data_IF_878426861702
#
_entry.id   IF_878426861702
#
_cell.length_a   1.000
_cell.length_b   1.000
_cell.length_c   1.000
_cell.angle_alpha   90.00
_cell.angle_beta   90.00
_cell.angle_gamma   90.00
#
_symmetry.space_group_name_H-M   'P 1'
#
loop_
_entity.id
_entity.type
_entity.pdbx_description
1 polymer ?
#
# COMPACT_ATOMS: atom_id res chain seq x y z
N UNK A 1 -32.62 33.83 29.01
CA UNK A 1 -31.47 32.51 29.14
C UNK A 1 -31.83 31.60 28.50
N UNK A 2 -32.78 30.78 28.90
CA UNK A 2 -32.92 29.59 28.31
C UNK A 2 -33.02 29.47 26.70
N UNK A 3 -33.49 30.25 26.08
CA UNK A 3 -33.85 29.65 24.39
C UNK A 3 -31.92 29.65 23.86
N UNK A 4 -31.13 31.09 24.72
CA UNK A 4 -29.69 30.84 23.98
C UNK A 4 -28.85 29.70 24.28
N UNK A 5 -29.02 28.82 25.57
CA UNK A 5 -28.87 27.25 26.22
C UNK A 5 -29.00 26.76 24.67
N UNK A 6 -30.49 26.89 24.88
CA UNK A 6 -30.98 26.10 23.78
C UNK A 6 -29.95 25.64 22.26
N UNK A 7 -30.17 26.81 22.10
CA UNK A 7 -29.31 27.28 21.02
C UNK A 7 -27.55 26.97 20.40
N UNK A 8 -26.70 27.12 22.16
CA UNK A 8 -25.60 26.57 22.46
C UNK A 8 -25.87 25.57 22.35
N UNK A 9 -26.99 24.40 22.92
CA UNK A 9 -27.31 22.55 22.82
C UNK A 9 -27.38 22.03 21.19
N UNK A 10 -28.44 22.97 20.72
CA UNK A 10 -28.70 22.48 19.24
C UNK A 10 -26.96 22.61 18.22
N UNK A 11 -26.46 23.85 18.22
CA UNK A 11 -24.98 24.44 17.80
C UNK A 11 -23.85 23.24 18.14
N UNK A 12 -24.01 22.81 19.07
CA UNK A 12 -23.01 21.75 19.70
C UNK A 12 -23.51 20.50 19.13
N UNK A 13 -24.86 19.68 19.34
CA UNK A 13 -25.01 18.70 18.66
C UNK A 13 -24.71 18.74 17.16
N UNK A 14 -25.20 19.79 16.24
CA UNK A 14 -24.14 19.62 14.94
C UNK A 14 -22.73 19.50 14.80
N UNK A 15 -22.43 20.66 15.41
CA UNK A 15 -20.82 20.57 15.81
C UNK A 15 -20.54 18.74 16.30
N UNK A 16 -20.65 18.31 17.11
CA UNK A 16 -20.37 16.62 17.14
C UNK A 16 -21.12 15.73 16.04
N UNK A 17 -22.20 16.18 15.60
CA UNK A 17 -22.80 15.35 14.06
C UNK A 17 -21.61 15.56 12.79
N UNK A 18 -20.73 16.79 13.20
CA UNK A 18 -19.65 16.91 11.94
C UNK A 18 -18.86 15.96 12.28
N UNK A 19 -18.07 16.31 13.44
CA UNK A 19 -16.62 15.27 14.04
C UNK A 19 -16.93 13.87 13.52
N UNK A 20 -18.39 13.67 14.36
CA UNK A 20 -18.78 11.92 14.28
C UNK A 20 -18.65 11.65 12.38
N UNK A 21 -19.49 12.76 11.11
CA UNK A 21 -19.28 12.47 10.09
C UNK A 21 -18.49 12.59 9.13
N UNK A 22 -17.23 13.24 10.12
CA UNK A 22 -16.09 13.25 9.09
C UNK A 22 -15.13 12.25 9.20
N UNK A 23 -15.00 12.06 10.81
CA UNK A 23 -14.10 10.36 11.34
C UNK A 23 -14.67 9.27 10.38
N UNK A 24 -15.63 8.95 10.43
CA UNK A 24 -16.24 7.54 10.06
C UNK A 24 -15.91 7.77 8.02
N UNK A 25 -16.30 9.00 7.68
CA UNK A 25 -16.35 9.40 6.14
C UNK A 25 -14.69 8.84 5.91
N UNK A 26 -13.92 9.48 6.87
CA UNK A 26 -12.26 9.33 6.21
C UNK A 26 -11.73 7.83 6.79
N UNK A 27 -12.17 7.31 7.90
CA UNK A 27 -11.58 5.85 8.15
C UNK A 27 -12.78 5.02 6.69
N UNK A 28 -13.66 5.33 6.59
CA UNK A 28 -14.52 4.47 5.48
C UNK A 28 -14.57 4.78 3.88
N UNK A 29 -13.66 6.06 3.98
CA UNK A 29 -13.38 6.01 2.05
C UNK A 29 -11.94 5.17 1.56
N UNK A 30 -11.65 5.06 0.98
CA UNK A 30 -10.91 4.43 -0.07
C UNK A 30 -9.45 4.98 -0.98
N UNK A 31 -8.50 5.55 -1.11
CA UNK A 31 -7.97 6.08 -1.34
C UNK A 31 -8.07 6.17 -3.09
N UNK A 32 -8.20 5.13 -3.39
CA UNK A 32 -8.51 5.09 -5.12
C UNK A 32 -10.07 5.70 -5.51
N UNK A 33 -10.75 5.87 -4.21
CA UNK A 33 -11.84 7.06 -5.13
C UNK A 33 -11.65 8.50 -4.86
N UNK A 34 -10.39 8.60 -3.74
CA UNK A 34 -10.50 10.47 -3.88
C UNK A 34 -8.86 10.58 -5.17
N UNK A 35 -7.94 9.73 -4.78
CA UNK A 35 -6.95 9.86 -5.44
C UNK A 35 -7.48 10.80 -7.31
N UNK A 36 -7.95 10.28 -8.04
CA UNK A 36 -8.61 10.33 -9.49
C UNK A 36 -8.89 12.36 -9.37
N UNK A 37 -9.33 12.18 -8.25
CA UNK A 37 -9.84 13.83 -8.65
C UNK A 37 -8.96 15.02 -7.95
N UNK A 38 -8.10 14.29 -6.54
CA UNK A 38 -6.77 15.04 -6.62
C UNK A 38 -5.71 15.30 -7.61
N UNK A 39 -5.75 14.07 -8.32
CA UNK A 39 -4.58 14.18 -9.49
C UNK A 39 -5.43 15.23 -10.96
N UNK A 40 -6.55 15.59 -10.73
CA UNK A 40 -7.16 16.85 -11.73
C UNK A 40 -7.34 18.33 -11.25
N UNK A 41 -6.53 17.95 -9.66
CA UNK A 41 -6.60 19.85 -9.48
C UNK A 41 -7.40 19.90 -8.46
N UNK A 42 -8.66 19.32 -7.94
CA UNK A 42 -9.76 19.36 -7.15
C UNK A 42 -8.82 19.64 -5.70
N UNK A 43 -8.88 20.79 -5.23
CA UNK A 43 -8.42 21.19 -3.76
C UNK A 43 -9.03 20.39 -2.63
N UNK A 44 -10.32 20.42 -2.99
CA UNK A 44 -11.22 19.73 -1.64
C UNK A 44 -10.40 18.04 -1.52
N UNK A 45 -10.27 17.47 -2.55
CA UNK A 45 -9.89 15.83 -2.66
C UNK A 45 -8.08 16.00 -2.33
N UNK A 46 -7.39 16.97 -2.79
CA UNK A 46 -6.28 17.11 -2.11
C UNK A 46 -6.28 17.03 -0.73
N UNK A 47 -6.58 18.13 0.08
CA UNK A 47 -7.13 18.13 1.31
C UNK A 47 -7.37 16.74 2.15
N UNK A 48 -8.55 16.21 2.03
CA UNK A 48 -9.09 14.73 2.17
C UNK A 48 -7.82 13.99 2.02
N UNK A 49 -7.07 13.78 0.92
CA UNK A 49 -5.88 12.78 0.71
C UNK A 49 -4.72 13.06 1.96
N UNK A 50 -4.11 14.42 2.14
CA UNK A 50 -3.44 14.65 3.09
C UNK A 50 -4.24 13.78 4.53
N UNK A 51 -5.29 14.13 4.43
CA UNK A 51 -6.35 13.86 6.19
C UNK A 51 -6.14 12.10 5.88
N UNK A 52 -6.26 11.26 4.60
CA UNK A 52 -5.94 10.01 4.77
C UNK A 52 -4.32 9.33 4.93
N UNK A 53 -3.47 10.16 4.67
CA UNK A 53 -2.15 10.44 5.17
C UNK A 53 -1.81 10.67 6.48
N UNK A 54 -2.58 11.59 7.18
CA UNK A 54 -2.04 11.62 8.30
C UNK A 54 -3.57 11.15 9.27
N UNK A 55 -3.97 10.22 9.31
CA UNK A 55 -4.92 9.35 9.55
C UNK A 55 -5.03 9.57 11.27
N UNK A 56 -4.27 9.35 11.82
CA UNK A 56 -3.90 9.12 13.65
C UNK A 56 -3.97 10.50 14.07
N UNK A 57 -3.50 11.66 13.22
CA UNK A 57 -3.97 12.92 13.89
C UNK A 57 -5.20 13.09 13.73
N UNK A 58 -5.76 13.59 12.47
CA UNK A 58 -7.26 13.47 12.07
C UNK A 58 -8.16 12.66 13.03
N UNK A 59 -8.07 11.80 13.42
CA UNK A 59 -8.82 10.91 14.28
C UNK A 59 -8.89 11.05 15.71
N UNK A 60 -7.28 11.74 16.46
CA UNK A 60 -7.55 12.32 17.45
C UNK A 60 -8.19 13.78 17.44
N UNK A 61 -8.28 14.64 16.63
CA UNK A 61 -8.23 16.18 16.43
C UNK A 61 -10.18 15.56 16.67
N UNK A 62 -10.39 14.86 15.42
CA UNK A 62 -12.33 14.58 15.66
C UNK A 62 -12.35 13.81 16.95
N UNK A 63 -11.88 13.27 17.61
CA UNK A 63 -12.21 12.77 18.93
C UNK A 63 -12.42 13.26 19.78
N UNK A 64 -11.21 14.60 20.10
CA UNK A 64 -11.30 15.62 20.88
C UNK A 64 -12.51 16.85 20.30
N UNK A 65 -13.00 17.09 19.33
CA UNK A 65 -14.17 17.71 18.78
C UNK A 65 -15.88 17.18 19.58
N UNK A 66 -15.06 15.76 19.24
CA UNK A 66 -16.51 14.92 20.03
C UNK A 66 -16.61 15.26 21.41
N UNK A 67 -15.65 14.84 22.24
CA UNK A 67 -15.44 15.19 23.57
C UNK A 67 -15.39 16.48 23.97
N UNK A 68 -15.48 16.96 23.21
CA UNK A 68 -15.71 18.50 24.19
C UNK A 68 -16.94 18.66 23.80
N UNK A 69 -17.87 18.74 22.07
CA UNK A 69 -18.97 18.61 22.08
C UNK A 69 -19.77 18.14 23.08
N UNK A 70 -19.50 17.13 23.92
CA UNK A 70 -20.34 16.21 24.51
C UNK A 70 -20.63 17.09 25.56
N UNK A 71 -19.22 17.30 26.72
CA UNK A 71 -19.33 18.24 27.26
C UNK A 71 -19.91 19.10 27.50
N UNK A 72 -19.97 19.73 26.29
CA UNK A 72 -20.75 21.37 26.21
C UNK A 72 -22.27 21.14 26.62
N UNK A 73 -22.78 20.08 25.60
CA UNK A 73 -24.14 19.38 25.63
C UNK A 73 -24.67 18.93 26.93
N UNK A 74 -23.90 17.99 27.89
CA UNK A 74 -24.79 18.19 28.82
C UNK A 74 -24.46 18.78 29.71
N UNK A 75 -23.38 19.71 29.68
CA UNK A 75 -23.20 21.18 30.57
C UNK A 75 -24.41 22.38 30.82
N UNK A 76 -24.87 22.24 29.20
CA UNK A 76 -25.82 23.62 28.77
C UNK A 76 -27.10 22.84 28.30
N UNK A 77 -27.45 22.24 27.61
CA UNK A 77 -28.20 21.67 27.03
C UNK A 77 -29.20 20.82 28.07
N UNK A 78 -28.70 19.87 29.06
CA UNK A 78 -29.43 19.49 30.03
C UNK A 78 -30.16 19.98 30.80
N UNK A 79 -29.65 21.09 31.81
CA UNK A 79 -30.23 22.35 32.62
C UNK A 79 -31.29 22.89 31.65
N UNK A 80 -30.72 23.17 30.56
CA UNK A 80 -31.71 23.96 29.66
C UNK A 80 -33.39 23.27 29.77
N UNK A 81 -33.07 22.63 29.43
CA UNK A 81 -34.30 21.40 28.91
C UNK A 81 -35.02 21.11 30.83
N UNK A 82 -34.40 20.63 31.23
CA UNK A 82 -34.61 20.42 32.83
C UNK A 82 -35.66 21.67 33.29
N UNK A 83 -35.13 23.13 33.23
CA UNK A 83 -35.88 23.97 33.48
C UNK A 83 -37.34 24.69 33.03
N UNK A 84 -37.14 23.93 31.42
CA UNK A 84 -38.11 24.13 30.91
C UNK A 84 -38.84 23.15 31.13
N UNK A 85 -39.26 21.87 31.70
CA UNK A 85 -39.67 21.32 32.15
C UNK A 85 -40.82 21.09 33.28
N UNK A 86 -40.05 22.19 34.17
CA UNK A 86 -40.44 22.64 35.57
C UNK A 86 -41.94 22.95 35.51
N UNK A 87 -42.10 24.34 34.98
CA UNK A 87 -43.57 24.89 34.82
C UNK A 87 -44.29 24.37 34.51
N UNK A 88 -44.31 23.26 33.73
CA UNK A 88 -45.70 21.99 33.44
C UNK A 88 -45.87 21.06 34.60
N UNK A 89 -44.70 20.68 35.17
CA UNK A 89 -45.03 20.04 36.44
C UNK A 89 -45.25 20.59 37.69
N UNK A 90 -44.97 21.79 37.74
CA UNK A 90 -45.84 22.67 38.82
C UNK A 90 -47.43 22.86 38.18
N UNK A 91 -47.75 22.99 37.19
CA UNK A 91 -48.95 23.30 36.86
C UNK A 91 -50.10 21.93 37.12
N UNK A 92 -49.16 20.72 37.00
CA UNK A 92 -49.97 19.27 37.11
C UNK A 92 -50.24 19.01 38.37
N UNK A 93 -49.43 20.02 39.52
CA UNK A 93 -49.49 19.58 41.15
C UNK A 93 -48.58 18.63 41.66
N UNK A 94 -47.89 18.43 40.87
CA UNK A 94 -45.90 17.72 41.31
C UNK A 94 -45.77 17.97 42.84
N UNK A 95 -45.43 17.27 44.10
CA UNK A 95 -44.56 17.97 44.96
C UNK A 95 -43.16 18.75 44.53
N UNK A 96 -43.74 19.87 45.11
CA UNK A 96 -42.18 20.67 44.80
C UNK A 96 -40.87 20.20 44.97
N UNK A 97 -40.11 18.76 45.84
CA UNK A 97 -39.13 18.33 46.07
C UNK A 97 -39.21 17.27 45.17
N UNK A 98 -40.21 17.34 44.01
CA UNK A 98 -39.87 16.12 42.88
C UNK A 98 -39.54 16.67 41.64
N UNK A 99 -40.05 18.08 41.66
CA UNK A 99 -40.24 18.52 40.02
C UNK A 99 -38.75 18.84 39.61
N UNK A 100 -37.42 19.08 40.39
CA UNK A 100 -36.70 19.44 39.68
C UNK A 100 -35.93 17.73 39.56
N UNK A 101 -35.90 16.66 40.32
CA UNK A 101 -35.28 15.31 39.90
C UNK A 101 -35.93 14.56 38.62
N UNK A 102 -37.27 14.75 38.39
CA UNK A 102 -37.93 14.68 37.38
C UNK A 102 -37.78 15.01 36.18
N UNK A 103 -37.73 16.22 36.79
CA UNK A 103 -37.39 17.05 35.36
C UNK A 103 -36.30 17.04 34.53
N UNK A 104 -35.01 16.43 35.48
CA UNK A 104 -33.62 16.43 35.40
C UNK A 104 -33.38 15.00 34.52
N UNK A 105 -34.04 14.18 35.43
CA UNK A 105 -34.11 12.62 34.32
C UNK A 105 -34.72 12.49 33.23
N UNK A 106 -35.65 13.23 32.59
CA UNK A 106 -36.33 13.20 31.41
C UNK A 106 -35.42 14.48 30.64
N UNK A 107 -34.66 15.17 31.12
CA UNK A 107 -34.45 16.44 30.53
C UNK A 107 -32.90 15.58 29.95
N UNK A 108 -32.08 14.51 30.49
CA UNK A 108 -30.85 14.16 30.72
C UNK A 108 -31.22 12.80 29.50
N UNK A 109 -32.38 12.00 29.87
CA UNK A 109 -32.85 10.93 28.76
C UNK A 109 -33.00 11.68 27.16
N UNK A 110 -33.54 12.70 27.34
CA UNK A 110 -34.04 13.15 26.20
C UNK A 110 -32.96 13.51 25.43
N UNK A 111 -31.82 14.57 25.65
CA UNK A 111 -30.50 15.23 25.50
C UNK A 111 -29.73 14.64 25.15
N UNK A 112 -29.64 12.83 25.95
CA UNK A 112 -28.79 11.54 25.71
C UNK A 112 -29.16 10.60 24.37
N UNK A 113 -30.58 10.68 24.35
CA UNK A 113 -31.68 10.29 23.38
C UNK A 113 -30.96 11.26 21.49
N UNK A 114 -31.46 12.40 22.21
CA UNK A 114 -30.89 13.19 20.77
C UNK A 114 -29.22 13.36 20.77
N UNK A 115 -28.26 13.22 21.25
CA UNK A 115 -27.13 13.39 21.43
C UNK A 115 -26.91 12.22 20.38
N UNK A 116 -26.94 10.80 20.67
CA UNK A 116 -27.11 9.38 19.72
C UNK A 116 -27.38 9.60 18.57
N UNK A 117 -28.76 9.61 18.43
CA UNK A 117 -29.66 9.76 17.53
C UNK A 117 -29.30 10.42 16.67
N UNK A 118 -29.14 12.05 16.52
CA UNK A 118 -28.87 12.86 15.72
C UNK A 118 -27.40 13.59 15.98
N UNK A 119 -26.69 13.16 16.52
CA UNK A 119 -24.96 13.93 16.92
C UNK A 119 -24.06 12.44 16.50
N UNK A 120 -24.38 11.04 16.62
CA UNK A 120 -23.71 10.23 16.36
C UNK A 120 -24.50 9.14 15.35
N UNK A 121 -25.58 8.53 15.42
CA UNK A 121 -26.09 7.10 14.97
C UNK A 121 -26.18 8.01 13.17
N UNK A 122 -27.07 9.25 13.00
CA UNK A 122 -27.45 9.19 11.67
C UNK A 122 -25.92 9.90 10.87
N UNK A 123 -25.11 10.65 11.49
CA UNK A 123 -23.74 11.41 10.69
C UNK A 123 -23.13 9.74 10.03
N UNK A 124 -23.02 9.01 11.34
CA UNK A 124 -22.36 8.00 10.80
C UNK A 124 -22.88 6.99 9.57
N UNK A 125 -24.41 7.07 9.96
CA UNK A 125 -24.79 6.27 9.06
C UNK A 125 -24.76 7.08 7.41
N UNK A 126 -24.53 7.94 7.37
CA UNK A 126 -24.51 9.04 5.97
C UNK A 126 -23.12 8.99 5.88
N UNK A 127 -22.20 8.78 6.43
CA UNK A 127 -20.92 8.70 6.28
C UNK A 127 -20.22 6.88 5.71
N UNK A 128 -20.95 6.09 6.63
CA UNK A 128 -20.90 4.93 5.98
C UNK A 128 -21.62 4.59 4.55
N UNK A 129 -22.59 4.91 4.36
CA UNK A 129 -23.73 4.91 3.34
C UNK A 129 -23.06 5.76 2.12
N UNK A 130 -22.24 6.68 1.90
CA UNK A 130 -21.34 7.68 1.11
C UNK A 130 -20.17 7.84 1.69
N UNK A 131 -18.96 7.07 1.51
CA UNK A 131 -18.07 7.40 2.20
C UNK A 131 -17.36 8.46 1.37
N UNK A 132 -17.54 8.76 0.23
CA UNK A 132 -16.49 9.70 -0.87
C UNK A 132 -16.93 10.91 -0.96
N UNK A 133 -18.59 10.96 -1.07
CA UNK A 133 -18.84 12.49 -0.86
C UNK A 133 -18.53 13.48 0.59
N UNK A 134 -19.07 12.67 1.68
CA UNK A 134 -19.13 12.69 2.45
C UNK A 134 -17.53 12.92 3.15
N UNK A 135 -16.47 12.42 2.69
CA UNK A 135 -15.19 12.41 3.01
C UNK A 135 -14.65 14.10 1.97
N UNK A 136 -14.87 14.17 1.09
CA UNK A 136 -14.74 15.42 0.26
C UNK A 136 -15.59 16.86 0.77
N UNK A 137 -16.70 16.82 1.40
CA UNK A 137 -17.39 17.91 2.21
C UNK A 137 -16.43 17.97 3.46
N UNK A 138 -16.75 17.02 4.26
CA UNK A 138 -16.24 16.99 6.01
C UNK A 138 -14.61 16.76 6.16
N UNK A 139 -14.39 16.14 5.74
CA UNK A 139 -12.87 16.30 5.42
C UNK A 139 -11.92 17.15 5.55
N UNK A 140 -12.16 18.35 4.39
CA UNK A 140 -11.09 19.64 4.16
C UNK A 140 -11.00 20.44 5.62
N UNK A 141 -12.70 20.98 6.26
CA UNK A 141 -12.57 21.44 7.48
C UNK A 141 -11.94 21.14 8.48
N UNK A 142 -12.51 19.70 8.57
CA UNK A 142 -11.54 18.69 10.09
C UNK A 142 -10.03 18.74 9.61
N UNK A 143 -9.33 18.73 8.43
CA UNK A 143 -8.13 18.68 8.21
C UNK A 143 -7.64 19.83 8.62
N UNK A 144 -8.35 21.28 8.56
CA UNK A 144 -7.97 22.77 8.71
C UNK A 144 -7.92 22.61 10.24
N UNK A 145 -8.89 22.36 10.80
CA UNK A 145 -8.74 22.06 12.31
C UNK A 145 -7.76 21.28 12.77
N UNK A 146 -7.37 19.87 12.03
CA UNK A 146 -6.13 19.01 12.55
C UNK A 146 -4.85 20.15 12.54
N UNK A 147 -4.34 21.24 11.57
CA UNK A 147 -3.78 21.12 11.10
C UNK A 147 -3.43 22.77 12.16
N UNK A 148 -4.52 23.02 12.35
CA UNK A 148 -4.44 24.29 13.76
C UNK A 148 -3.85 23.78 14.87
N UNK A 149 -4.59 22.93 15.17
CA UNK A 149 -4.21 22.13 16.69
C UNK A 149 -3.23 21.09 16.85
N UNK A 150 -2.58 20.71 15.36
CA UNK A 150 -1.43 19.91 15.29
C UNK A 150 -0.42 19.99 16.44
N UNK A 151 -0.28 20.96 17.28
CA UNK A 151 1.12 21.17 18.40
C UNK A 151 0.36 20.42 19.53
N UNK A 152 -0.94 20.17 19.65
CA UNK A 152 -1.70 20.23 20.88
C UNK A 152 -1.81 18.62 20.94
N UNK A 153 -2.26 18.46 19.48
CA UNK A 153 -2.27 16.56 19.32
C UNK A 153 -1.47 15.83 19.47
N UNK A 154 -0.03 16.93 19.41
CA UNK A 154 1.06 16.11 18.81
C UNK A 154 1.71 15.76 20.27
N UNK A 155 2.00 16.84 21.47
CA UNK A 155 1.67 16.66 22.61
C UNK A 155 0.95 15.22 23.37
N UNK A 156 -0.02 15.24 22.79
CA UNK A 156 -1.15 14.37 23.58
C UNK A 156 -1.08 12.66 23.28
N UNK A 157 -0.29 12.80 21.79
CA UNK A 157 0.13 11.40 21.27
C UNK A 157 1.34 10.97 21.85
N UNK A 158 2.56 12.30 21.61
CA UNK A 158 3.82 12.02 22.40
C UNK A 158 3.61 11.43 23.85
N UNK A 159 2.94 11.79 25.04
CA UNK A 159 2.20 11.61 26.10
C UNK A 159 1.60 9.47 26.16
N UNK A 160 0.83 9.78 25.27
CA UNK A 160 0.29 8.29 25.04
C UNK A 160 1.43 7.47 24.58
N UNK A 161 2.45 7.68 23.52
CA UNK A 161 3.25 6.83 23.21
C UNK A 161 4.33 6.51 24.00
N UNK A 162 4.76 7.55 25.20
CA UNK A 162 5.08 7.71 26.36
C UNK A 162 4.71 6.44 27.39
N UNK A 163 3.40 6.47 27.15
CA UNK A 163 2.76 5.11 28.08
C UNK A 163 2.66 3.76 27.52
N UNK A 164 2.90 3.95 26.04
CA UNK A 164 3.22 2.53 25.43
C UNK A 164 4.37 2.04 25.54
N UNK A 165 5.53 3.08 25.71
CA UNK A 165 6.84 2.61 25.76
C UNK A 165 7.09 2.36 27.33
N UNK A 166 6.54 2.43 28.43
CA UNK A 166 6.34 1.92 29.82
C UNK A 166 6.11 1.00 29.79
N UNK A 167 4.93 0.05 29.16
CA UNK A 167 4.14 -0.72 28.94
C UNK A 167 4.80 -2.13 27.58
N UNK A 168 6.19 -1.27 27.39
CA UNK A 168 7.16 -2.31 26.15
C UNK A 168 6.08 -2.80 25.38
N UNK A 169 5.17 -1.88 25.19
CA UNK A 169 4.42 -1.66 23.54
C UNK A 169 4.99 -1.12 22.43
N UNK A 170 5.75 -1.25 21.25
CA UNK A 170 6.34 -0.11 20.20
C UNK A 170 4.70 0.51 19.47
N UNK A 171 4.95 1.55 19.82
CA UNK A 171 3.90 2.57 18.61
C UNK A 171 4.30 2.05 17.02
N UNK A 172 3.08 1.71 16.39
CA UNK A 172 3.37 1.47 14.80
C UNK A 172 2.89 3.47 14.61
N UNK A 173 3.87 3.36 13.85
CA UNK A 173 3.83 4.48 12.89
C UNK A 173 2.64 4.52 12.30
N UNK A 174 2.20 5.87 11.84
CA UNK A 174 0.78 5.74 10.59
C UNK A 174 1.22 5.04 10.00
N UNK A 175 -0.03 4.30 9.68
CA UNK A 175 -0.13 3.27 8.50
C UNK A 175 0.09 3.66 7.38
N UNK A 176 1.67 3.37 7.04
CA UNK A 176 2.39 3.54 5.61
C UNK A 176 1.29 2.75 4.76
N UNK A 177 0.60 3.28 3.98
CA UNK A 177 0.01 3.23 3.05
C UNK A 177 0.92 2.11 1.64
N UNK A 178 2.04 2.03 2.19
CA UNK A 178 2.92 1.59 1.39
C UNK A 178 3.21 -0.09 2.08
N UNK A 179 2.32 -1.00 1.27
CA UNK A 179 2.36 -2.11 1.32
C UNK A 179 4.01 -2.74 1.14
N UNK A 180 4.37 -3.51 1.83
CA UNK A 180 5.54 -4.33 1.75
C UNK A 180 5.65 -5.48 1.04
N UNK A 181 6.67 -5.96 0.26
CA UNK A 181 6.57 -6.96 -0.95
C UNK A 181 6.04 -8.28 -0.24
N UNK A 182 6.34 -8.46 1.17
CA UNK A 182 5.57 -9.78 1.80
C UNK A 182 4.37 -9.68 2.18
N UNK A 183 3.74 -8.61 2.50
CA UNK A 183 2.12 -7.80 2.62
C UNK A 183 1.60 -8.22 1.66
N UNK A 184 1.92 -7.66 0.40
CA UNK A 184 1.40 -7.55 -1.12
C UNK A 184 1.14 -9.15 -1.23
N UNK A 185 2.12 -10.03 -0.65
CA UNK A 185 2.05 -11.75 -1.21
C UNK A 185 0.86 -11.94 -0.60
N UNK A 186 0.81 -12.05 0.40
CA UNK A 186 -0.16 -12.49 1.49
C UNK A 186 -1.56 -11.85 0.71
N UNK A 187 -1.35 -10.47 0.28
CA UNK A 187 -2.94 -10.06 0.33
C UNK A 187 -3.47 -10.99 -0.87
N UNK A 188 -2.56 -10.81 -1.96
CA UNK A 188 -2.98 -11.80 -3.10
C UNK A 188 -3.23 -13.32 -2.59
N UNK A 189 -2.46 -13.95 -1.98
CA UNK A 189 -2.80 -15.18 -1.43
C UNK A 189 -4.57 -15.41 -0.86
N UNK A 190 -4.35 -14.67 0.49
CA UNK A 190 -5.72 -14.17 1.12
C UNK A 190 -6.89 -14.12 -0.11
N UNK A 191 -6.64 -13.45 -0.92
CA UNK A 191 -7.75 -12.92 -1.95
C UNK A 191 -7.92 -13.95 -2.52
N UNK A 192 -7.06 -14.82 -3.11
CA UNK A 192 -7.04 -16.26 -3.94
C UNK A 192 -8.24 -17.06 -3.17
N UNK A 193 -7.81 -17.07 -1.62
CA UNK A 193 -8.41 -18.09 -0.94
C UNK A 193 -9.72 -17.45 -0.70
N UNK A 194 -10.42 -16.32 -0.78
CA UNK A 194 -11.47 -15.53 -0.54
C UNK A 194 -11.83 -15.71 -2.16
N UNK A 195 -11.63 -16.79 -3.23
CA UNK A 195 -12.49 -16.44 -4.23
C UNK A 195 -12.94 -15.28 -4.94
N UNK A 196 -11.46 -14.47 -4.54
CA UNK A 196 -11.60 -12.68 -5.22
C UNK A 196 -11.04 -13.12 -6.45
N UNK A 197 -9.96 -13.62 -6.85
CA UNK A 197 -8.89 -13.72 -7.72
C UNK A 197 -8.69 -15.66 -8.30
N UNK A 198 -9.12 -15.74 -9.47
CA UNK A 198 -8.75 -16.93 -9.88
C UNK A 198 -7.56 -17.47 -9.82
N UNK A 199 -7.53 -18.65 -9.17
CA UNK A 199 -6.25 -19.27 -8.72
C UNK A 199 -5.03 -19.03 -9.55
N UNK A 200 -5.04 -19.38 -10.50
CA UNK A 200 -3.96 -19.24 -12.21
C UNK A 200 -3.44 -17.67 -12.04
N UNK A 201 -4.38 -16.64 -11.05
CA UNK A 201 -3.82 -15.28 -11.40
C UNK A 201 -3.38 -14.66 -10.34
N UNK A 202 -3.90 -15.82 -9.35
CA UNK A 202 -3.31 -15.65 -7.91
C UNK A 202 -1.77 -15.81 -8.09
N UNK A 203 -1.29 -17.36 -8.75
CA UNK A 203 -0.18 -17.86 -8.53
C UNK A 203 0.40 -16.81 -9.39
N UNK A 204 0.66 -16.79 -10.77
CA UNK A 204 0.95 -15.67 -11.72
C UNK A 204 1.57 -13.90 -10.98
N UNK A 205 0.45 -13.46 -10.30
CA UNK A 205 0.79 -12.15 -9.52
C UNK A 205 2.02 -12.74 -8.35
N UNK A 206 1.92 -14.31 -7.70
CA UNK A 206 2.67 -14.15 -6.47
C UNK A 206 4.46 -14.57 -7.20
N UNK A 207 4.47 -15.00 -8.37
CA UNK A 207 5.47 -15.23 -8.84
C UNK A 207 5.90 -14.11 -9.63
N UNK A 208 5.27 -13.14 -10.05
CA UNK A 208 5.65 -11.74 -10.57
C UNK A 208 6.32 -11.07 -9.26
N UNK A 209 5.66 -11.03 -8.10
CA UNK A 209 6.39 -10.27 -6.97
C UNK A 209 7.27 -10.88 -6.42
N UNK A 210 7.73 -12.54 -6.25
CA UNK A 210 8.85 -13.30 -6.12
C UNK A 210 9.67 -12.57 -6.85
N UNK A 211 9.91 -12.53 -8.34
CA UNK A 211 10.82 -12.03 -8.74
C UNK A 211 11.38 -10.99 -8.54
N UNK A 212 11.32 -9.73 -7.99
CA UNK A 212 11.96 -9.29 -6.98
C UNK A 212 12.50 -9.06 -5.84
N UNK A 213 12.51 -10.69 -5.26
CA UNK A 213 13.03 -10.94 -3.87
C UNK A 213 13.99 -12.39 -4.19
N UNK A 214 13.96 -13.45 -5.68
CA UNK A 214 14.67 -14.21 -5.72
C UNK A 214 15.66 -13.76 -6.78
N UNK A 215 17.06 -14.54 -5.77
CA UNK A 215 18.32 -14.19 -6.37
C UNK A 215 18.71 -15.09 -8.19
N UNK A 216 19.13 -14.17 -8.79
CA UNK A 216 19.99 -15.62 -9.62
C UNK A 216 20.17 -16.28 -9.71
N UNK A 217 20.90 -16.71 -8.34
CA UNK A 217 21.79 -18.05 -8.14
C UNK A 217 20.96 -18.87 -8.26
N UNK A 218 19.52 -18.97 -8.08
CA UNK A 218 18.66 -20.30 -7.99
C UNK A 218 18.17 -20.68 -9.21
N UNK A 219 18.20 -19.93 -10.36
CA UNK A 219 18.42 -20.21 -11.51
C UNK A 219 19.36 -20.45 -12.82
N UNK A 220 20.54 -19.93 -12.35
CA UNK A 220 21.16 -19.45 -13.20
C UNK A 220 22.17 -21.29 -13.33
N UNK A 221 22.92 -20.98 -14.26
CA UNK A 221 23.25 -22.33 -15.34
C UNK A 221 24.74 -22.42 -14.50
N UNK A 222 25.21 -23.32 -14.04
CA UNK A 222 26.18 -23.37 -13.23
C UNK A 222 27.69 -23.49 -14.79
N UNK A 223 28.54 -23.01 -14.27
CA UNK A 223 29.54 -22.88 -15.23
C UNK A 223 29.98 -24.77 -15.75
N UNK A 224 30.21 -25.35 -14.78
CA UNK A 224 30.29 -26.54 -14.89
C UNK A 224 29.52 -27.26 -15.95
N UNK A 225 27.66 -27.28 -15.96
CA UNK A 225 26.97 -27.32 -17.09
C UNK A 225 26.97 -26.55 -18.37
N UNK A 226 27.20 -25.61 -18.54
CA UNK A 226 27.87 -24.52 -19.57
C UNK A 226 28.68 -25.19 -20.66
N UNK A 227 28.27 -25.31 -21.92
CA UNK A 227 28.94 -25.28 -23.03
C UNK A 227 29.63 -24.22 -23.58
N UNK A 228 31.20 -24.10 -23.58
CA UNK A 228 31.17 -22.74 -24.13
C UNK A 228 32.18 -23.14 -25.21
N UNK A 229 32.26 -22.25 -25.82
CA UNK A 229 33.16 -22.06 -27.50
C UNK A 229 34.33 -21.20 -27.41
N UNK A 230 35.63 -21.51 -27.99
CA UNK A 230 36.96 -20.83 -28.13
C UNK A 230 36.31 -19.86 -29.18
N UNK A 231 37.02 -18.69 -28.85
CA UNK A 231 36.98 -17.28 -29.49
C UNK A 231 37.72 -17.50 -31.12
N UNK A 232 38.10 -18.71 -31.45
CA UNK A 232 38.44 -19.34 -32.90
C UNK A 232 37.56 -20.01 -32.82
N UNK A 233 36.30 -20.16 -32.68
CA UNK A 233 34.69 -21.14 -33.34
C UNK A 233 34.32 -20.89 -34.76
N UNK A 234 34.58 -21.81 -35.62
CA UNK A 234 33.88 -21.47 -36.69
C UNK A 234 32.40 -22.06 -36.75
N UNK A 235 31.49 -21.15 -37.88
CA UNK A 235 30.16 -21.52 -38.04
C UNK A 235 29.95 -23.13 -37.85
N UNK A 236 30.37 -24.25 -38.70
CA UNK A 236 30.45 -25.20 -38.52
C UNK A 236 30.45 -25.91 -37.21
N UNK A 237 32.01 -25.63 -36.69
CA UNK A 237 32.09 -26.30 -35.15
C UNK A 237 30.64 -25.23 -33.85
N UNK A 238 30.23 -24.27 -33.92
CA UNK A 238 29.42 -23.60 -33.32
C UNK A 238 27.80 -24.44 -34.03
N UNK A 239 27.54 -24.60 -34.71
CA UNK A 239 26.46 -25.58 -35.21
C UNK A 239 26.41 -26.85 -34.34
N UNK A 240 27.64 -27.69 -34.41
CA UNK A 240 27.88 -28.72 -34.11
C UNK A 240 27.64 -28.77 -32.38
N UNK A 241 28.35 -27.95 -31.56
CA UNK A 241 27.97 -28.11 -30.34
C UNK A 241 27.06 -27.20 -30.06
N UNK A 242 26.05 -26.37 -30.43
CA UNK A 242 24.31 -26.61 -30.32
C UNK A 242 23.70 -27.90 -30.45
N UNK A 243 24.25 -28.52 -31.59
CA UNK A 243 23.58 -29.47 -31.66
C UNK A 243 23.67 -31.01 -30.58
N UNK A 244 24.97 -31.04 -30.28
CA UNK A 244 25.51 -32.04 -29.21
C UNK A 244 24.82 -31.30 -27.65
N UNK A 245 24.59 -30.27 -27.38
CA UNK A 245 24.34 -29.49 -26.17
C UNK A 245 22.63 -29.27 -25.88
N UNK A 246 22.11 -29.12 -27.18
CA UNK A 246 20.55 -28.32 -27.17
C UNK A 246 20.66 -27.13 -26.97
N UNK A 247 21.81 -26.26 -26.82
CA UNK A 247 21.76 -24.84 -26.28
C UNK A 247 21.70 -23.57 -27.65
N UNK A 248 20.89 -23.18 -27.79
CA UNK A 248 20.99 -21.95 -28.66
C UNK A 248 21.83 -20.70 -28.46
N UNK A 249 22.43 -20.55 -27.44
CA UNK A 249 23.72 -19.82 -27.12
C UNK A 249 24.20 -20.14 -26.34
N UNK A 250 25.94 -19.66 -26.73
CA UNK A 250 26.94 -20.67 -26.59
C UNK A 250 27.86 -19.12 -25.89
N UNK A 251 28.45 -18.96 -24.70
CA UNK A 251 29.44 -18.07 -24.58
C UNK A 251 30.61 -18.73 -25.39
N UNK A 252 31.44 -17.46 -25.74
CA UNK A 252 32.61 -17.11 -25.72
C UNK A 252 33.94 -16.62 -24.90
N UNK A 253 34.71 -17.75 -24.94
CA UNK A 253 35.65 -17.70 -24.36
C UNK A 253 37.11 -17.22 -25.01
N UNK A 254 38.41 -16.87 -24.21
CA UNK A 254 39.72 -16.14 -25.05
C UNK A 254 40.36 -17.00 -24.27
N UNK A 255 41.81 -16.69 -25.12
CA UNK A 255 43.18 -17.45 -24.49
C UNK A 255 42.91 -17.73 -22.69
N UNK A 256 42.41 -16.77 -22.16
CA UNK A 256 42.49 -16.54 -20.49
C UNK A 256 41.43 -16.85 -19.81
N UNK A 257 40.51 -17.60 -20.32
CA UNK A 257 38.78 -18.07 -19.98
C UNK A 257 38.60 -17.02 -19.89
N UNK A 258 38.66 -15.94 -19.98
CA UNK A 258 37.59 -14.46 -20.40
C UNK A 258 36.57 -14.57 -20.90
N UNK A 259 35.48 -14.03 -20.76
CA UNK A 259 33.98 -13.89 -21.57
C UNK A 259 34.25 -12.86 -22.17
N UNK A 260 34.22 -13.37 -23.68
CA UNK A 260 34.10 -12.28 -24.66
C UNK A 260 32.86 -11.89 -25.30
N UNK A 261 31.99 -12.61 -25.33
CA UNK A 261 30.40 -12.63 -25.32
C UNK A 261 29.63 -13.86 -25.79
N UNK A 262 28.81 -14.04 -26.26
CA UNK A 262 27.81 -15.49 -26.77
C UNK A 262 27.93 -15.51 -28.01
N UNK A 263 27.78 -16.45 -28.92
CA UNK A 263 27.31 -16.50 -30.00
C UNK A 263 26.20 -16.98 -30.04
N UNK A 264 24.95 -16.58 -31.07
CA UNK A 264 23.76 -17.70 -31.46
C UNK A 264 23.73 -18.74 -32.65
N UNK A 265 23.18 -19.63 -31.96
CA UNK A 265 22.87 -20.87 -33.50
C UNK A 265 22.69 -19.99 -34.64
N UNK A 266 21.93 -18.92 -34.75
CA UNK A 266 21.10 -18.13 -35.93
C UNK A 266 22.38 -17.32 -36.40
N UNK A 267 23.12 -17.22 -35.68
CA UNK A 267 24.45 -16.69 -36.09
C UNK A 267 25.01 -16.74 -36.95
N UNK A 268 25.32 -18.53 -38.08
CA UNK A 268 25.53 -19.46 -38.66
C UNK A 268 24.68 -19.50 -39.74
N UNK A 269 23.53 -18.82 -39.45
CA UNK A 269 22.47 -18.51 -41.25
C UNK A 269 23.78 -17.28 -42.11
N UNK A 270 23.26 -17.99 -43.58
CA UNK A 270 23.87 -16.88 -44.36
C UNK A 270 25.44 -16.66 -44.34
N UNK A 271 26.21 -17.27 -43.33
CA UNK A 271 27.37 -17.15 -43.53
C UNK A 271 28.17 -18.43 -44.82
N UNK A 272 28.55 -17.65 -45.62
CA UNK A 272 28.89 -18.61 -46.59
C UNK A 272 30.23 -19.47 -46.77
N UNK A 273 31.38 -18.90 -45.56
CA UNK A 273 32.38 -19.42 -45.43
C UNK A 273 32.41 -19.56 -44.18
N UNK A 274 31.92 -21.39 -43.70
CA UNK A 274 32.17 -22.11 -42.79
C UNK A 274 32.60 -22.84 -41.72
N UNK A 275 34.04 -22.56 -42.43
CA UNK A 275 35.28 -22.80 -41.82
C UNK A 275 35.86 -21.93 -41.68
N UNK A 276 35.63 -20.19 -42.09
CA UNK A 276 36.41 -19.96 -40.88
C UNK A 276 36.07 -18.98 -39.80
N UNK A 277 36.97 -18.57 -38.67
CA UNK A 277 36.47 -18.47 -37.79
C UNK A 277 35.52 -16.92 -37.74
N UNK A 278 34.48 -16.98 -36.58
CA UNK A 278 33.51 -15.72 -36.41
C UNK A 278 34.79 -14.43 -36.11
N UNK A 279 34.80 -13.28 -36.82
CA UNK A 279 35.12 -12.23 -36.14
C UNK A 279 34.87 -11.74 -34.91
N UNK A 280 35.71 -11.21 -34.22
CA UNK A 280 35.39 -10.81 -32.85
C UNK A 280 33.90 -9.72 -32.70
N UNK A 281 34.04 -9.19 -34.23
CA UNK A 281 32.33 -8.05 -33.77
C UNK A 281 31.11 -8.81 -34.40
N UNK A 282 31.33 -10.21 -34.49
CA UNK A 282 30.14 -11.25 -34.16
C UNK A 282 29.62 -11.49 -33.08
N UNK A 283 30.40 -11.13 -31.73
CA UNK A 283 29.96 -11.69 -30.91
C UNK A 283 29.04 -10.86 -30.11
N UNK A 284 27.81 -11.67 -29.49
CA UNK A 284 26.88 -10.77 -28.74
C UNK A 284 27.53 -9.90 -27.51
N UNK A 285 27.17 -8.96 -26.55
CA UNK A 285 27.69 -8.60 -26.00
C UNK A 285 27.21 -9.60 -24.35
N UNK A 286 27.29 -9.91 -23.31
CA UNK A 286 27.65 -10.25 -22.19
C UNK A 286 27.59 -9.46 -21.31
N UNK A 287 26.51 -9.33 -20.08
CA UNK A 287 26.54 -8.52 -19.03
C UNK A 287 26.84 -9.16 -17.82
N UNK A 288 27.35 -8.70 -16.46
CA UNK A 288 27.94 -9.05 -15.23
C UNK A 288 26.67 -8.80 -14.57
N UNK A 289 26.38 -9.89 -13.92
CA UNK A 289 25.60 -10.03 -12.54
C UNK A 289 26.24 -10.44 -11.25
N UNK A 290 26.10 -9.83 -10.21
CA UNK A 290 25.90 -10.95 -8.99
C UNK A 290 25.39 -11.90 -8.84
N UNK A 291 25.86 -12.77 -8.17
CA UNK A 291 24.56 -13.98 -7.62
C UNK A 291 23.20 -13.68 -6.66
N UNK A 292 23.57 -12.54 -5.91
CA UNK A 292 22.31 -12.62 -4.81
C UNK A 292 21.87 -11.24 -5.77
N UNK A 293 22.30 -10.78 -6.95
CA UNK A 293 21.32 -10.16 -8.00
C UNK A 293 19.90 -10.91 -8.42
N UNK A 294 18.42 -9.63 -7.76
CA UNK A 294 17.23 -10.14 -7.92
C UNK A 294 16.70 -10.22 -9.43
N UNK A 295 16.32 -11.26 -9.63
CA UNK A 295 15.85 -11.83 -10.90
C UNK A 295 15.46 -10.40 -12.46
N UNK A 296 14.56 -9.84 -11.47
CA UNK A 296 13.95 -8.59 -12.07
C UNK A 296 14.51 -7.66 -12.49
N UNK A 297 15.77 -7.32 -11.36
CA UNK A 297 17.03 -6.29 -11.52
C UNK A 297 18.35 -6.86 -13.19
N UNK A 298 18.22 -8.16 -12.83
CA UNK A 298 18.93 -8.70 -13.62
C UNK A 298 18.56 -9.01 -15.32
N UNK A 299 16.80 -9.21 -15.21
CA UNK A 299 15.85 -8.63 -16.48
C UNK A 299 16.23 -7.60 -17.11
N UNK A 300 16.18 -6.30 -16.40
CA UNK A 300 16.19 -4.82 -16.68
C UNK A 300 17.53 -5.02 -17.29
N UNK A 301 18.46 -5.53 -16.39
CA UNK A 301 20.25 -5.12 -16.95
C UNK A 301 20.81 -5.49 -18.33
N UNK A 302 20.29 -6.89 -18.71
CA UNK A 302 19.85 -7.43 -20.09
C UNK A 302 19.11 -6.82 -21.19
N UNK A 303 17.96 -6.58 -20.38
CA UNK A 303 16.86 -5.49 -21.69
C UNK A 303 17.88 -3.88 -22.22
N UNK A 304 18.47 -3.25 -21.27
CA UNK A 304 19.12 -2.23 -21.08
C UNK A 304 20.18 -2.15 -21.80
N UNK A 305 20.33 -2.96 -22.39
CA UNK A 305 21.99 -3.58 -23.38
C UNK A 305 21.74 -4.31 -24.61
N UNK A 306 20.19 -4.94 -24.63
CA UNK A 306 19.99 -5.30 -25.57
C UNK A 306 20.65 -7.01 -25.84
N UNK A 307 20.98 -7.55 -24.53
CA UNK A 307 21.64 -8.62 -24.48
C UNK A 307 20.16 -9.72 -24.14
N UNK A 308 20.52 -10.86 -24.33
CA UNK A 308 19.84 -12.16 -23.83
C UNK A 308 20.34 -13.10 -22.28
N UNK A 309 21.67 -12.80 -22.78
CA UNK A 309 22.62 -13.80 -22.08
C UNK A 309 23.38 -12.90 -20.39
N UNK A 310 23.25 -13.17 -19.65
CA UNK A 310 24.24 -12.86 -18.45
C UNK A 310 25.20 -13.48 -18.16
N UNK A 311 26.59 -13.29 -17.56
CA UNK A 311 27.32 -14.46 -16.91
C UNK A 311 27.52 -13.69 -15.09
N UNK A 312 26.77 -14.40 -14.34
CA UNK A 312 26.88 -14.47 -12.94
C UNK A 312 27.81 -14.27 -12.22
N UNK A 313 28.30 -13.47 -11.51
CA UNK A 313 29.62 -13.87 -10.92
C UNK A 313 29.42 -14.14 -9.45
N UNK A 314 30.55 -14.83 -8.49
CA UNK A 314 30.57 -14.86 -7.12
C UNK A 314 31.50 -13.70 -6.69
N UNK A 315 31.36 -14.08 -5.50
CA UNK A 315 32.28 -13.10 -4.05
C UNK A 315 33.36 -12.55 -4.99
N UNK A 316 33.94 -13.16 -5.71
CA UNK A 316 35.15 -12.68 -6.00
C UNK A 316 35.53 -12.48 -7.61
N UNK A 317 34.04 -12.24 -7.92
CA UNK A 317 34.13 -11.61 -9.07
C UNK A 317 34.39 -12.56 -10.47
N UNK A 318 34.40 -13.70 -9.98
CA UNK A 318 34.77 -14.89 -11.37
C UNK A 318 33.47 -14.96 -11.57
N UNK A 319 33.25 -15.55 -12.87
CA UNK A 319 32.51 -16.65 -13.37
C UNK A 319 31.86 -17.67 -12.96
N UNK A 320 30.62 -17.81 -12.32
CA UNK A 320 30.61 -19.31 -11.66
C UNK A 320 29.43 -19.65 -12.64
N UNK A 321 28.71 -19.05 -13.44
CA UNK A 321 27.73 -19.65 -14.38
C UNK A 321 26.59 -18.82 -15.08
N UNK A 322 25.66 -19.13 -15.20
CA UNK A 322 25.25 -17.90 -16.53
C UNK A 322 23.94 -18.00 -16.61
N UNK A 323 22.92 -16.72 -16.85
CA UNK A 323 21.79 -16.99 -17.16
C UNK A 323 20.91 -16.48 -17.97
N UNK A 324 19.90 -16.65 -18.80
CA UNK A 324 19.32 -16.15 -20.17
C UNK A 324 18.07 -15.78 -19.18
N UNK A 325 17.63 -14.38 -20.27
CA UNK A 325 16.22 -13.84 -20.30
C UNK A 325 15.09 -14.86 -20.46
N UNK A 326 15.73 -15.99 -21.19
CA UNK A 326 14.40 -17.69 -20.96
C UNK A 326 13.89 -17.75 -19.85
N UNK A 327 15.68 -18.20 -18.91
CA UNK A 327 15.38 -18.87 -17.38
C UNK A 327 14.31 -17.98 -16.83
N UNK A 328 14.63 -16.35 -16.80
CA UNK A 328 13.94 -15.57 -16.30
C UNK A 328 11.94 -15.69 -15.95
N UNK A 329 12.33 -15.51 -17.70
CA UNK A 329 10.70 -15.54 -17.75
C UNK A 329 9.92 -16.91 -17.65
N UNK A 330 10.81 -17.96 -18.16
CA UNK A 330 9.90 -19.27 -17.40
C UNK A 330 9.70 -18.98 -15.71
N UNK A 331 10.08 -18.47 -14.75
CA UNK A 331 10.17 -18.31 -13.55
C UNK A 331 8.51 -17.24 -13.19
N UNK A 332 8.33 -16.53 -14.24
CA UNK A 332 6.75 -16.04 -14.13
C UNK A 332 5.72 -16.73 -14.97
N UNK A 333 6.26 -17.75 -15.81
CA UNK A 333 5.13 -18.15 -16.52
C UNK A 333 4.74 -20.02 -16.50
N UNK A 334 5.29 -20.18 -14.91
CA UNK A 334 5.59 -21.61 -14.84
C UNK A 334 5.91 -22.74 -15.40
N UNK A 335 5.92 -24.12 -15.09
CA UNK A 335 6.25 -24.68 -15.93
C UNK A 335 5.91 -24.57 -17.44
N UNK A 336 6.15 -24.10 -18.33
CA UNK A 336 5.60 -24.09 -19.68
C UNK A 336 5.28 -25.47 -20.49
N UNK A 337 4.11 -26.39 -20.12
CA UNK A 337 3.89 -27.81 -20.30
C UNK A 337 4.57 -27.75 -22.08
N UNK A 338 5.44 -28.14 -22.13
CA UNK A 338 6.24 -28.77 -23.18
C UNK A 338 5.51 -29.58 -24.12
N UNK A 339 4.43 -29.40 -24.86
CA UNK A 339 4.07 -30.70 -25.46
C UNK A 339 5.02 -30.96 -26.73
#
# INVERSE_FOLDING_TARGET
MTAVHLLIGALTLLTNAFFVGAEFALISVRRSQIEPAALKGNARARSTLWGLEHLSAVMATAQLGITVSSLVLGAVAEPAIAHLLEPPFEAVGVPAGLIHPIAFVIALTAATYLHMLVGEMVPKNIALAAPAPTALLLGPPLVALTRAVRPFVFGVNALANSVLRLMKVEPKGEISSVYTDDELVRLVKDSSEAGLLDPADGERLRDALELGTRPVGEVMVPLARTVTVGHTVTPERLERAAADSGFSRLPVTGPGDEILGYLHIKDVLGVAERTVPFPPGAFHPVIRVEIDTPLDDAMTAMRAVGTHLAAVAGDRGTVIGFVTMEDVLSELVGPSAAA
#
